data_IF_154548483850
#
_entry.id   IF_154548483850
#
_cell.length_a   1.000
_cell.length_b   1.000
_cell.length_c   1.000
_cell.angle_alpha   90.00
_cell.angle_beta   90.00
_cell.angle_gamma   90.00
#
_symmetry.space_group_name_H-M   'P 1'
#
loop_
_entity.id
_entity.type
_entity.pdbx_description
1 polymer ?
#
# COMPACT_ATOMS: atom_id res chain seq x y z
N UNK A 1 -51.46 -33.77 49.52
CA UNK A 1 -50.11 -32.81 49.88
C UNK A 1 -49.35 -33.18 48.12
N UNK A 2 -49.87 -31.95 47.47
CA UNK A 2 -49.19 -31.91 45.88
C UNK A 2 -47.83 -30.88 45.96
N UNK A 3 -46.61 -31.10 45.75
CA UNK A 3 -45.51 -30.63 45.76
C UNK A 3 -45.26 -30.01 44.34
N UNK A 4 -45.76 -28.41 44.10
CA UNK A 4 -45.35 -27.55 43.14
C UNK A 4 -43.64 -27.62 42.65
N UNK A 5 -42.85 -28.46 41.80
CA UNK A 5 -41.44 -27.61 41.82
C UNK A 5 -41.44 -26.38 40.61
N UNK A 6 -40.75 -25.16 41.41
CA UNK A 6 -41.18 -24.54 40.63
C UNK A 6 -39.37 -24.49 39.56
N UNK A 7 -39.53 -23.85 38.17
CA UNK A 7 -38.79 -24.28 37.58
C UNK A 7 -38.10 -22.57 37.40
N UNK A 8 -37.02 -22.31 37.86
CA UNK A 8 -36.42 -20.56 37.72
C UNK A 8 -35.76 -20.56 36.32
N UNK A 9 -36.45 -19.88 35.08
CA UNK A 9 -35.79 -19.23 33.79
C UNK A 9 -34.35 -18.56 34.57
N UNK A 10 -33.47 -18.56 33.64
CA UNK A 10 -32.43 -18.05 34.51
C UNK A 10 -31.92 -17.13 32.85
N UNK A 11 -31.45 -16.02 32.79
CA UNK A 11 -31.07 -15.16 31.64
C UNK A 11 -30.30 -15.14 31.26
N UNK A 12 -30.43 -15.40 29.98
CA UNK A 12 -29.88 -15.87 28.95
C UNK A 12 -28.87 -14.28 28.41
N UNK A 13 -27.57 -14.59 28.94
CA UNK A 13 -26.67 -13.40 28.60
C UNK A 13 -26.23 -13.60 26.86
N UNK A 14 -26.72 -12.97 25.90
CA UNK A 14 -26.25 -12.72 24.90
C UNK A 14 -24.67 -12.19 24.66
N UNK A 15 -23.51 -13.09 24.28
CA UNK A 15 -22.63 -12.62 24.20
C UNK A 15 -22.60 -11.58 23.07
N UNK A 16 -22.32 -10.00 22.42
CA UNK A 16 -22.69 -9.29 21.71
C UNK A 16 -20.78 -9.69 21.18
N UNK A 17 -20.71 -10.79 20.32
CA UNK A 17 -19.47 -10.60 19.00
C UNK A 17 -18.97 -9.34 18.79
N UNK A 18 -18.03 -8.67 19.18
CA UNK A 18 -17.80 -7.66 18.86
C UNK A 18 -16.86 -8.33 17.53
N UNK A 19 -17.49 -7.69 16.13
CA UNK A 19 -16.40 -8.11 15.20
C UNK A 19 -15.15 -7.01 14.88
N UNK A 20 -14.25 -7.98 15.14
CA UNK A 20 -12.53 -7.52 15.25
C UNK A 20 -12.32 -7.11 13.89
N UNK A 21 -12.52 -5.53 13.49
CA UNK A 21 -11.97 -5.12 12.48
C UNK A 21 -10.35 -5.27 12.27
N UNK A 22 -9.83 -6.48 11.71
CA UNK A 22 -8.13 -6.66 11.54
C UNK A 22 -7.89 -5.64 11.26
N UNK A 23 -6.96 -4.93 12.32
CA UNK A 23 -6.42 -4.11 11.66
C UNK A 23 -5.25 -4.23 10.46
N UNK A 24 -4.74 -4.32 9.27
CA UNK A 24 -3.84 -4.54 8.66
C UNK A 24 -2.71 -4.60 8.95
N UNK A 25 -1.90 -5.41 8.89
CA UNK A 25 -0.74 -5.68 9.82
C UNK A 25 0.40 -5.08 9.14
N UNK A 26 0.44 -4.25 7.72
CA UNK A 26 1.42 -3.03 7.39
C UNK A 26 0.77 -2.27 6.99
N UNK A 27 2.42 -1.04 6.40
CA UNK A 27 1.61 0.71 6.42
C UNK A 27 0.78 0.48 5.35
N UNK A 28 -0.40 1.39 5.44
CA UNK A 28 -1.58 1.72 4.76
C UNK A 28 -1.28 1.85 3.33
N UNK A 29 -1.45 1.78 1.89
CA UNK A 29 -1.22 1.73 0.22
C UNK A 29 -1.47 3.04 0.33
N UNK A 30 -0.20 3.71 -0.29
CA UNK A 30 -0.43 4.89 -1.03
C UNK A 30 -0.55 5.18 -2.39
N UNK A 31 -1.46 5.98 -2.96
CA UNK A 31 -1.59 5.47 -4.43
C UNK A 31 -0.12 5.86 -4.71
N UNK A 32 0.34 4.96 -6.01
CA UNK A 32 1.29 5.78 -6.97
C UNK A 32 1.02 6.01 -8.53
N UNK A 33 1.42 7.00 -8.90
CA UNK A 33 0.91 7.29 -10.56
C UNK A 33 1.66 5.87 -11.16
N UNK A 34 0.71 5.48 -12.25
CA UNK A 34 0.69 4.15 -12.76
C UNK A 34 -0.28 2.87 -12.17
N UNK A 35 -1.05 3.48 -10.68
CA UNK A 35 -1.79 2.72 -10.43
C UNK A 35 -3.65 3.00 -11.13
N UNK A 36 -4.22 1.70 -11.15
CA UNK A 36 -5.54 1.76 -11.29
C UNK A 36 -6.04 1.68 -10.32
N UNK A 37 -7.28 2.75 -9.94
CA UNK A 37 -8.44 2.78 -8.93
C UNK A 37 -9.48 2.88 -9.76
N UNK A 38 -10.54 2.26 -9.01
CA UNK A 38 -12.03 2.04 -9.11
C UNK A 38 -12.43 2.77 -8.39
N UNK A 39 -13.33 4.33 -8.78
CA UNK A 39 -14.24 5.21 -7.78
C UNK A 39 -15.63 5.21 -8.15
N UNK A 40 -16.21 4.61 -6.81
CA UNK A 40 -17.83 3.90 -6.84
C UNK A 40 -18.71 5.10 -6.03
N UNK A 41 -19.21 5.88 -6.56
CA UNK A 41 -20.51 6.78 -5.67
C UNK A 41 -22.26 5.82 -5.70
N UNK A 42 -22.17 5.41 -4.85
CA UNK A 42 -23.25 4.67 -3.99
C UNK A 42 -24.76 5.12 -4.88
N UNK A 43 -25.50 4.38 -5.92
CA UNK A 43 -26.39 4.95 -6.73
C UNK A 43 -26.50 5.74 -7.44
N UNK A 44 -24.58 6.26 -7.71
CA UNK A 44 -24.99 6.53 -9.24
C UNK A 44 -23.98 5.80 -9.99
N UNK A 45 -24.46 4.60 -10.79
CA UNK A 45 -23.85 4.36 -12.01
C UNK A 45 -23.01 4.93 -13.05
N UNK A 46 -23.24 6.06 -13.19
CA UNK A 46 -22.80 7.25 -13.86
C UNK A 46 -21.33 7.82 -13.27
N UNK A 47 -21.07 7.49 -12.02
CA UNK A 47 -20.11 7.89 -11.39
C UNK A 47 -19.15 6.98 -11.06
N UNK A 48 -19.30 5.48 -11.91
CA UNK A 48 -18.93 4.80 -10.90
C UNK A 48 -17.80 4.59 -12.57
N UNK A 49 -16.44 4.83 -12.38
CA UNK A 49 -15.27 4.50 -13.13
C UNK A 49 -13.87 3.28 -12.76
N UNK A 50 -13.56 2.99 -13.27
CA UNK A 50 -11.91 3.03 -13.52
C UNK A 50 -10.86 3.63 -14.05
N UNK A 51 -10.09 4.37 -13.21
CA UNK A 51 -9.62 5.50 -13.97
C UNK A 51 -7.73 4.96 -13.85
N UNK A 52 -6.88 5.40 -14.67
CA UNK A 52 -5.35 5.20 -14.08
C UNK A 52 -4.78 6.71 -13.65
N UNK A 53 -4.31 6.54 -12.93
CA UNK A 53 -3.30 7.81 -12.10
C UNK A 53 -2.11 8.21 -12.96
N UNK A 54 -2.23 9.47 -13.48
CA UNK A 54 -1.53 9.92 -14.59
C UNK A 54 0.27 9.97 -14.45
N UNK A 55 1.12 9.78 -15.14
CA UNK A 55 2.36 10.64 -14.43
C UNK A 55 2.64 11.65 -13.37
N UNK A 56 1.78 12.63 -13.70
CA UNK A 56 1.66 13.74 -12.70
C UNK A 56 1.36 13.76 -11.27
N UNK A 57 0.60 12.41 -11.17
CA UNK A 57 0.17 11.91 -9.91
C UNK A 57 -1.73 12.43 -9.70
N UNK A 58 -2.07 12.68 -10.79
CA UNK A 58 -3.64 13.12 -11.23
C UNK A 58 -4.14 11.93 -11.69
N UNK A 59 -5.82 12.48 -11.77
CA UNK A 59 -6.77 11.43 -12.67
C UNK A 59 -8.08 12.59 -12.30
N UNK A 60 -8.39 12.45 -13.48
CA UNK A 60 -10.06 13.25 -14.28
C UNK A 60 -11.16 12.49 -13.26
N UNK A 61 -12.13 12.81 -12.66
CA UNK A 61 -13.23 12.33 -12.33
C UNK A 61 -14.33 13.81 -12.77
N UNK A 62 -15.39 12.68 -13.04
CA UNK A 62 -16.77 13.62 -13.30
C UNK A 62 -17.46 14.32 -12.80
N UNK A 63 -17.54 15.78 -12.60
CA UNK A 63 -18.10 16.37 -11.87
C UNK A 63 -17.23 17.12 -10.50
N UNK A 64 -16.04 16.40 -10.54
CA UNK A 64 -15.32 17.14 -9.56
C UNK A 64 -14.04 17.62 -10.09
N UNK A 65 -13.76 17.25 -11.75
CA UNK A 65 -12.50 17.69 -12.09
C UNK A 65 -10.84 17.03 -12.08
N UNK A 66 -10.25 17.64 -11.82
CA UNK A 66 -8.94 17.01 -11.59
C UNK A 66 -8.71 17.10 -10.50
N UNK A 67 -8.36 15.14 -9.93
CA UNK A 67 -7.81 15.42 -8.51
C UNK A 67 -6.00 14.44 -8.45
N UNK A 68 -5.87 14.98 -7.52
CA UNK A 68 -4.47 14.54 -7.12
C UNK A 68 -4.45 13.37 -5.79
N UNK A 69 -3.74 12.31 -6.71
CA UNK A 69 -4.23 10.83 -6.18
C UNK A 69 -2.65 10.46 -5.19
N UNK A 70 -1.68 10.72 -6.00
CA UNK A 70 -0.33 10.36 -5.68
C UNK A 70 -0.12 10.52 -4.31
N UNK A 71 0.53 9.59 -3.39
CA UNK A 71 0.79 9.65 -1.98
C UNK A 71 -0.35 9.59 -1.65
N UNK A 72 -2.01 9.71 -1.67
CA UNK A 72 -2.97 10.00 -0.56
C UNK A 72 -3.21 8.19 -0.69
N UNK A 73 -4.17 8.64 0.51
CA UNK A 73 -4.59 6.87 0.82
C UNK A 73 -6.00 6.69 0.59
N UNK A 74 -6.75 5.78 0.04
CA UNK A 74 -7.73 5.74 -0.83
C UNK A 74 -8.80 6.52 -0.17
N UNK A 75 -8.75 6.23 1.19
CA UNK A 75 -9.70 6.91 1.97
C UNK A 75 -9.90 8.54 2.66
N UNK A 76 -8.33 9.06 1.99
CA UNK A 76 -8.53 10.36 1.59
C UNK A 76 -9.07 10.93 0.45
N UNK A 77 -8.73 10.08 -0.57
CA UNK A 77 -9.46 10.41 -1.72
C UNK A 77 -11.33 10.38 -1.61
N UNK A 78 -11.84 9.28 -1.18
CA UNK A 78 -13.04 8.97 -0.59
C UNK A 78 -13.50 10.38 -0.02
N UNK A 79 -13.03 10.92 1.29
CA UNK A 79 -13.14 12.51 1.89
C UNK A 79 -13.22 13.15 0.65
N UNK A 80 -12.24 13.41 0.05
CA UNK A 80 -11.95 14.59 -1.23
C UNK A 80 -12.77 14.42 -2.04
N UNK A 81 -13.37 13.30 -2.77
CA UNK A 81 -14.37 13.50 -3.19
C UNK A 81 -15.83 13.20 -3.20
N UNK A 82 -16.00 13.03 -2.02
CA UNK A 82 -17.59 13.42 -1.40
C UNK A 82 -17.58 14.95 -0.66
N UNK A 83 -16.37 15.68 -0.50
CA UNK A 83 -16.42 16.80 -0.29
C UNK A 83 -16.70 17.87 -1.18
N UNK A 84 -16.26 17.05 -2.73
CA UNK A 84 -16.47 17.99 -3.61
C UNK A 84 -17.42 17.78 -4.50
N UNK A 85 -17.92 16.63 -4.69
CA UNK A 85 -19.77 16.38 -5.03
C UNK A 85 -20.80 17.10 -4.36
N UNK A 86 -20.44 17.56 -3.04
CA UNK A 86 -21.66 18.00 -2.27
C UNK A 86 -22.33 19.03 -3.09
N UNK A 87 -22.16 19.98 -3.40
CA UNK A 87 -22.91 21.31 -4.50
C UNK A 87 -23.56 20.69 -5.32
N UNK A 88 -23.32 19.49 -6.19
CA UNK A 88 -24.09 18.80 -7.14
C UNK A 88 -25.32 17.75 -7.10
N UNK A 89 -25.81 18.02 -5.57
CA UNK A 89 -26.38 17.15 -4.45
C UNK A 89 -27.63 18.02 -3.86
N UNK A 90 -28.52 17.89 -4.20
CA UNK A 90 -29.77 18.51 -3.33
C UNK A 90 -30.04 17.52 -1.62
N UNK A 91 -29.25 17.26 -1.20
CA UNK A 91 -29.03 16.51 0.28
C UNK A 91 -27.71 16.13 0.56
N UNK A 92 -27.51 14.74 1.53
CA UNK A 92 -26.70 14.26 2.11
C UNK A 92 -25.92 13.50 0.17
N UNK A 93 -24.50 13.43 0.50
CA UNK A 93 -23.64 12.95 -0.88
C UNK A 93 -24.17 11.46 -0.60
N UNK A 94 -24.32 10.66 -1.80
CA UNK A 94 -24.02 9.42 -1.32
C UNK A 94 -22.91 8.64 -1.01
N UNK A 95 -22.62 7.32 -0.44
CA UNK A 95 -21.09 6.68 0.28
C UNK A 95 -20.29 6.84 -1.50
N UNK A 96 -19.08 6.97 -1.16
CA UNK A 96 -18.14 7.31 -2.07
C UNK A 96 -17.09 6.10 -1.47
N UNK A 97 -17.00 5.15 -2.59
CA UNK A 97 -16.08 4.26 -2.61
C UNK A 97 -14.56 4.51 -3.13
N UNK A 98 -13.33 4.33 -2.71
CA UNK A 98 -12.07 4.24 -3.43
C UNK A 98 -11.43 2.89 -3.39
N UNK A 99 -11.43 2.05 -4.58
CA UNK A 99 -10.59 1.11 -4.48
C UNK A 99 -9.45 0.75 -5.14
N UNK A 100 -7.85 -0.05 -4.80
CA UNK A 100 -7.35 -0.04 -5.54
C UNK A 100 -7.52 -1.48 -6.46
N UNK A 101 -7.58 -1.00 -7.61
CA UNK A 101 -8.27 -2.26 -8.71
C UNK A 101 -6.36 -2.77 -8.78
N UNK A 102 -5.57 -2.36 -9.51
CA UNK A 102 -4.18 -2.78 -9.52
C UNK A 102 -3.19 -1.76 -9.02
N UNK A 103 -2.38 -2.09 -8.29
CA UNK A 103 -1.07 -1.54 -7.41
C UNK A 103 -0.16 -1.55 -8.64
N UNK A 104 0.04 -0.99 -9.73
CA UNK A 104 0.67 -1.65 -10.99
C UNK A 104 2.15 0.16 -10.54
N UNK A 105 1.31 0.85 -9.75
CA UNK A 105 2.40 2.16 -9.81
C UNK A 105 3.54 2.50 -8.94
N UNK A 106 3.52 1.19 -7.94
CA UNK A 106 4.46 0.34 -7.33
C UNK A 106 5.73 -0.30 -7.79
N UNK A 107 6.20 0.06 -7.73
CA UNK A 107 7.67 -0.54 -8.99
C UNK A 107 9.12 0.27 -8.40
N UNK A 108 9.79 -0.97 -8.62
CA UNK A 108 11.60 -0.61 -8.51
C UNK A 108 12.10 -0.95 -8.86
N UNK A 109 13.17 -0.72 -9.64
CA UNK A 109 14.49 -1.22 -10.68
C UNK A 109 16.04 -1.79 -9.22
N UNK A 110 16.11 -3.07 -9.51
CA UNK A 110 17.61 -3.58 -9.16
C UNK A 110 18.66 -3.69 -10.62
N UNK A 111 19.80 -3.39 -10.48
CA UNK A 111 20.70 -3.20 -11.29
C UNK A 111 21.95 -3.49 -10.35
N UNK A 112 22.90 -4.38 -11.74
CA UNK A 112 24.41 -4.46 -11.26
C UNK A 112 24.49 -6.00 -11.15
N UNK A 113 25.39 -6.24 -10.23
CA UNK A 113 25.24 -7.79 -9.80
C UNK A 113 24.53 -8.57 -9.05
N UNK A 114 23.14 -8.73 -9.72
CA UNK A 114 22.23 -9.75 -9.44
C UNK A 114 21.91 -10.28 -10.27
N UNK A 115 21.04 -11.81 -9.86
CA UNK A 115 21.35 -13.02 -11.12
C UNK A 115 20.04 -12.97 -12.19
N UNK A 116 18.87 -11.73 -11.85
CA UNK A 116 17.76 -11.25 -12.66
C UNK A 116 17.87 -9.15 -12.44
N UNK A 117 18.45 -8.86 -13.38
CA UNK A 117 18.70 -7.32 -12.96
C UNK A 117 17.45 -7.01 -14.10
N UNK A 118 16.55 -5.21 -13.68
CA UNK A 118 15.11 -5.35 -14.53
C UNK A 118 14.49 -4.31 -13.26
N UNK A 119 13.55 -4.31 -13.50
CA UNK A 119 12.18 -3.25 -13.00
C UNK A 119 10.96 -4.46 -12.23
N UNK A 120 11.17 -4.37 -11.17
CA UNK A 120 9.94 -5.21 -10.21
C UNK A 120 8.26 -4.45 -10.05
N UNK A 121 7.60 -5.58 -9.59
CA UNK A 121 5.96 -4.63 -9.72
C UNK A 121 5.57 -5.72 -8.56
N UNK A 122 5.86 -5.88 -7.29
CA UNK A 122 5.86 -6.81 -6.13
C UNK A 122 4.30 -6.98 -5.88
N UNK A 123 3.56 -5.72 -6.29
CA UNK A 123 2.12 -5.90 -5.83
C UNK A 123 1.78 -5.55 -4.30
N UNK A 124 3.18 -5.57 -3.26
CA UNK A 124 3.33 -5.49 -2.40
C UNK A 124 4.14 -4.55 -1.20
N UNK A 125 4.53 -3.77 -0.60
CA UNK A 125 5.49 -3.44 -0.01
C UNK A 125 6.86 -4.41 0.40
N UNK A 126 7.64 -4.09 -0.09
CA UNK A 126 9.18 -5.16 -0.22
C UNK A 126 9.97 -4.49 0.80
N UNK A 127 11.20 -4.50 1.95
CA UNK A 127 12.38 -4.03 1.99
C UNK A 127 13.57 -4.55 0.87
N UNK A 128 14.69 -3.81 1.48
CA UNK A 128 16.17 -4.23 0.07
C UNK A 128 16.50 -5.53 0.40
N UNK A 129 16.20 -6.06 1.53
CA UNK A 129 16.76 -7.39 1.13
C UNK A 129 15.52 -8.40 0.43
N UNK A 130 14.15 -8.24 0.53
CA UNK A 130 13.38 -8.82 -0.33
C UNK A 130 13.21 -8.49 -1.61
N UNK A 131 13.73 -6.91 -1.96
CA UNK A 131 14.12 -6.64 -3.56
C UNK A 131 15.27 -7.34 -4.30
N UNK A 132 16.11 -7.52 -3.07
CA UNK A 132 17.16 -8.48 -3.59
C UNK A 132 16.77 -9.87 -4.11
N UNK A 133 16.10 -10.16 -3.17
CA UNK A 133 15.66 -11.95 -3.19
C UNK A 133 14.42 -11.93 -4.54
N UNK A 134 14.17 -11.01 -4.81
CA UNK A 134 12.84 -11.03 -5.73
C UNK A 134 13.72 -11.13 -6.89
N UNK A 135 14.97 -9.86 -7.20
CA UNK A 135 16.15 -10.23 -8.42
C UNK A 135 16.72 -11.33 -8.17
N UNK A 136 16.55 -12.20 -7.43
CA UNK A 136 17.04 -13.99 -7.48
C UNK A 136 18.57 -13.98 -6.93
N UNK A 137 18.58 -12.81 -6.17
CA UNK A 137 19.96 -12.27 -5.16
C UNK A 137 21.12 -12.18 -5.75
N UNK A 138 22.34 -11.81 -4.72
CA UNK A 138 23.71 -11.31 -5.49
C UNK A 138 24.18 -12.54 -6.57
N UNK A 139 24.92 -11.77 -7.55
CA UNK A 139 25.67 -13.20 -8.10
C UNK A 139 26.97 -13.43 -7.19
N UNK A 140 27.88 -14.31 -7.12
CA UNK A 140 29.28 -14.62 -6.79
C UNK A 140 30.26 -13.49 -6.74
N UNK A 141 29.99 -12.46 -7.79
CA UNK A 141 31.07 -11.64 -7.60
C UNK A 141 30.59 -10.19 -7.26
N UNK A 142 29.26 -10.35 -6.58
CA UNK A 142 28.67 -9.08 -5.70
C UNK A 142 29.58 -8.39 -4.88
N UNK A 143 29.33 -7.47 -4.55
CA UNK A 143 30.20 -6.57 -3.16
C UNK A 143 28.81 -6.40 -2.30
N UNK A 144 28.26 -7.23 -1.66
CA UNK A 144 27.19 -7.08 -1.13
C UNK A 144 27.33 -6.16 0.41
N UNK A 145 28.66 -5.62 0.83
CA UNK A 145 28.70 -4.86 1.37
C UNK A 145 28.81 -3.12 0.79
N UNK A 146 28.62 -2.69 -0.50
CA UNK A 146 28.41 -1.54 -1.01
C UNK A 146 27.33 -1.34 -1.87
N UNK A 147 26.11 -2.23 -1.08
CA UNK A 147 24.99 -2.12 -2.05
C UNK A 147 23.97 -0.50 -1.69
N UNK A 148 23.62 0.07 -2.46
CA UNK A 148 22.75 1.25 -1.97
C UNK A 148 21.51 0.85 -2.95
N UNK A 149 21.04 2.20 -2.61
CA UNK A 149 19.48 2.73 -3.01
C UNK A 149 19.69 3.95 -3.47
N UNK A 150 18.78 4.23 -4.62
CA UNK A 150 18.90 5.63 -5.23
C UNK A 150 17.22 6.00 -5.61
N UNK A 151 17.12 7.08 -4.38
CA UNK A 151 16.05 6.93 -3.89
C UNK A 151 15.64 8.76 -4.61
N UNK A 152 14.30 9.10 -5.28
CA UNK A 152 14.20 10.27 -5.55
C UNK A 152 13.29 10.67 -4.56
N UNK A 153 13.30 12.04 -4.11
CA UNK A 153 13.00 12.84 -3.24
C UNK A 153 12.41 14.18 -3.21
N UNK A 154 10.76 14.48 -4.45
CA UNK A 154 10.94 15.52 -5.72
C UNK A 154 12.28 15.93 -6.51
N UNK A 155 13.07 16.54 -6.46
CA UNK A 155 13.56 17.02 -7.69
C UNK A 155 15.41 16.81 -6.95
N UNK A 156 15.14 16.28 -5.43
CA UNK A 156 16.76 15.43 -5.31
C UNK A 156 16.75 14.07 -5.14
N UNK A 157 17.77 13.55 -5.15
CA UNK A 157 18.23 12.39 -5.30
C UNK A 157 19.33 11.93 -4.01
N UNK A 158 18.62 10.97 -3.27
CA UNK A 158 19.28 10.56 -1.95
C UNK A 158 19.86 9.41 -2.33
N UNK A 159 21.05 8.84 -1.55
CA UNK A 159 21.72 7.75 -2.01
C UNK A 159 21.62 7.08 -0.39
N UNK A 160 21.44 5.50 0.11
CA UNK A 160 20.74 5.45 0.93
C UNK A 160 21.66 4.22 1.23
N UNK A 161 22.74 3.83 1.97
CA UNK A 161 24.03 2.65 2.10
C UNK A 161 23.14 1.59 3.29
N UNK A 162 22.39 0.81 2.85
CA UNK A 162 22.05 -0.02 3.81
C UNK A 162 22.90 -1.26 3.79
N UNK A 163 23.26 -1.88 5.14
CA UNK A 163 23.94 -2.80 5.54
C UNK A 163 23.61 -4.03 5.82
N UNK A 164 23.11 -4.15 4.35
CA UNK A 164 22.72 -5.80 3.98
C UNK A 164 24.27 -7.19 3.69
N UNK A 165 24.86 -6.45 3.71
CA UNK A 165 26.20 -7.37 3.72
C UNK A 165 26.21 -8.73 4.87
N UNK A 166 26.22 -8.35 6.09
CA UNK A 166 25.73 -8.90 7.24
C UNK A 166 24.26 -10.17 6.96
N UNK A 167 23.27 -9.14 6.86
CA UNK A 167 22.06 -10.29 6.42
C UNK A 167 21.99 -11.36 5.42
N UNK A 168 23.30 -10.80 4.01
CA UNK A 168 22.97 -11.46 2.93
C UNK A 168 24.02 -12.52 3.00
N UNK A 169 24.80 -12.69 4.11
CA UNK A 169 25.88 -13.56 4.49
C UNK A 169 24.89 -14.90 5.82
N UNK A 170 23.98 -14.21 6.17
CA UNK A 170 23.51 -15.46 7.34
C UNK A 170 23.70 -14.63 8.87
N UNK A 171 24.50 -13.89 9.26
CA UNK A 171 25.06 -13.37 9.99
C UNK A 171 24.22 -12.09 10.62
N UNK A 172 22.95 -12.50 11.35
CA UNK A 172 22.05 -12.04 11.48
C UNK A 172 21.74 -11.64 12.93
N UNK A 173 22.71 -10.27 13.91
CA UNK A 173 22.38 -9.63 14.82
C UNK A 173 21.54 -9.17 15.15
N UNK A 174 20.46 -9.46 16.07
CA UNK A 174 18.98 -9.03 16.46
C UNK A 174 19.24 -7.53 15.35
N UNK A 175 18.62 -7.26 14.45
CA UNK A 175 18.22 -6.30 13.81
C UNK A 175 17.04 -5.85 14.23
N UNK A 176 17.07 -4.46 14.55
CA UNK A 176 15.58 -4.12 15.36
C UNK A 176 15.10 -4.13 13.36
N UNK A 177 13.79 -4.23 13.85
CA UNK A 177 12.79 -4.26 11.90
C UNK A 177 13.30 -2.98 11.23
N UNK A 178 13.94 -1.76 11.46
CA UNK A 178 13.99 -0.64 11.18
C UNK A 178 15.49 -0.33 10.30
N UNK A 179 16.44 -1.55 10.29
CA UNK A 179 18.05 -1.70 9.56
C UNK A 179 18.09 -2.00 8.92
N UNK A 180 16.56 -2.46 8.05
CA UNK A 180 16.85 -3.00 6.87
C UNK A 180 15.59 -1.88 5.94
N UNK A 181 16.12 -0.87 5.46
CA UNK A 181 14.93 0.03 4.69
C UNK A 181 13.89 -0.66 3.82
N UNK A 182 12.53 0.03 3.94
CA UNK A 182 11.78 -0.49 3.13
C UNK A 182 12.06 0.72 1.76
N UNK A 183 11.76 -0.11 0.06
CA UNK A 183 11.50 0.09 -0.86
C UNK A 183 10.49 1.11 -1.02
N UNK A 184 10.40 2.29 -1.76
CA UNK A 184 9.59 2.80 -2.09
C UNK A 184 9.22 3.20 -3.90
N UNK A 185 8.33 3.40 -4.14
CA UNK A 185 7.88 3.06 -5.63
C UNK A 185 9.28 3.96 -6.65
N UNK A 186 10.05 3.85 -7.38
CA UNK A 186 10.94 4.73 -8.32
C UNK A 186 12.55 4.29 -7.40
N UNK A 187 12.36 3.99 -6.47
CA UNK A 187 13.79 3.74 -5.90
C UNK A 187 14.66 1.99 -7.12
N UNK A 188 15.96 2.75 -7.13
CA UNK A 188 16.88 2.06 -7.97
C UNK A 188 17.77 1.03 -6.96
N UNK A 189 17.73 0.38 -6.59
CA UNK A 189 18.87 -0.59 -5.80
C UNK A 189 19.92 -1.14 -7.10
N UNK A 190 21.39 -0.69 -6.33
CA UNK A 190 22.36 -0.50 -7.04
C UNK A 190 23.24 -1.60 -6.26
N UNK A 191 23.22 -2.88 -7.04
CA UNK A 191 24.25 -4.08 -6.50
C UNK A 191 25.90 -4.03 -7.29
N UNK A 192 27.05 -3.87 -6.61
CA UNK A 192 28.43 -3.10 -7.56
C UNK A 192 28.76 -4.70 -7.13
#
# INVERSE_FOLDING_TARGET
MIAGTLFALGPATASAQQSVVATPAGPAYRINPGDEIEVMVWGDERLQRTVRVLPDGSFAFPLVGQVVASGQLPADLERYITAALRPQYRGAVPQVTVSVKNPSGYQFSVVGKVRSPGTFTPGRYVNALEAISIAGGPTEFAQVGGISILRKNGQQMQTLHPRLGAALKGNLPRFSQNAIPSIQSGDTLIVP
#
